data_IF_740178325526
#
_entry.id   IF_740178325526
#
_cell.length_a   1.000
_cell.length_b   1.000
_cell.length_c   1.000
_cell.angle_alpha   90.00
_cell.angle_beta   90.00
_cell.angle_gamma   90.00
#
_symmetry.space_group_name_H-M   'P 1'
#
loop_
_entity.id
_entity.type
_entity.pdbx_description
1 polymer ?
#
# COMPACT_ATOMS: atom_id res chain seq x y z
N UNK A 1 -1.34 -25.18 -1.96
CA UNK A 1 -1.06 -23.85 -3.04
C UNK A 1 -1.74 -23.17 -3.25
N UNK A 2 -2.79 -23.19 -4.01
CA UNK A 2 -3.41 -22.38 -4.46
C UNK A 2 -3.88 -21.37 -3.83
N UNK A 3 -4.47 -21.79 -2.50
CA UNK A 3 -5.06 -20.59 -1.50
C UNK A 3 -3.71 -19.78 -1.28
N UNK A 4 -2.47 -20.04 -0.92
CA UNK A 4 -2.14 -19.49 -0.75
C UNK A 4 -0.64 -17.93 -2.07
N UNK A 5 -0.75 -18.98 -2.95
CA UNK A 5 -0.88 -17.94 -4.47
C UNK A 5 -1.90 -16.77 -4.45
N UNK A 6 -3.20 -16.55 -4.10
CA UNK A 6 -4.50 -16.33 -4.51
C UNK A 6 -4.33 -14.94 -3.27
N UNK A 7 -4.06 -15.54 -2.14
CA UNK A 7 -3.88 -14.62 -1.06
C UNK A 7 -2.64 -13.86 -1.26
N UNK A 8 -1.52 -14.18 -1.59
CA UNK A 8 -0.18 -13.30 -2.25
C UNK A 8 -0.88 -12.44 -3.02
N UNK A 9 -1.48 -12.46 -4.56
CA UNK A 9 -1.76 -12.10 -5.24
C UNK A 9 -2.85 -10.99 -4.93
N UNK A 10 -3.59 -11.04 -3.96
CA UNK A 10 -4.40 -10.06 -3.51
C UNK A 10 -4.20 -9.45 -2.39
N UNK A 11 -2.97 -9.37 -1.71
CA UNK A 11 -1.99 -8.53 -1.09
C UNK A 11 -1.43 -7.54 -1.78
N UNK A 12 -0.24 -8.49 -2.61
CA UNK A 12 0.42 -7.27 -3.26
C UNK A 12 -0.31 -6.37 -4.27
N UNK A 13 -1.65 -6.66 -4.84
CA UNK A 13 -2.44 -5.74 -5.93
C UNK A 13 -3.12 -4.58 -5.01
N UNK A 14 -3.42 -4.95 -3.78
CA UNK A 14 -4.13 -4.12 -2.65
C UNK A 14 -3.23 -2.96 -1.92
N UNK A 15 -1.75 -3.21 -2.26
CA UNK A 15 -1.03 -2.11 -1.64
C UNK A 15 -1.16 -1.19 -3.05
N UNK A 16 -1.51 -1.40 -4.07
CA UNK A 16 -0.90 -0.46 -5.29
C UNK A 16 -2.14 0.13 -6.00
N UNK A 17 -3.68 -0.55 -6.30
CA UNK A 17 -4.78 -0.31 -6.93
C UNK A 17 -5.79 0.54 -5.85
N UNK A 18 -5.22 1.51 -5.71
CA UNK A 18 -5.94 2.06 -5.09
C UNK A 18 -6.47 3.52 -5.63
N UNK A 19 -7.50 4.31 -5.74
CA UNK A 19 -7.70 5.60 -6.38
C UNK A 19 -6.62 6.36 -6.00
N UNK A 20 -6.35 6.54 -4.56
CA UNK A 20 -5.20 7.55 -3.39
C UNK A 20 -3.71 7.27 -4.37
N UNK A 21 -3.32 5.87 -4.81
CA UNK A 21 -2.02 5.34 -5.32
C UNK A 21 -1.95 5.32 -6.67
N UNK A 22 -3.23 5.24 -7.71
CA UNK A 22 -2.78 4.69 -9.18
C UNK A 22 -2.28 5.96 -10.04
N UNK A 23 -2.94 7.14 -9.32
CA UNK A 23 -2.94 8.24 -10.21
C UNK A 23 -1.62 9.14 -9.66
N UNK A 24 -0.94 8.81 -8.77
CA UNK A 24 -0.30 9.56 -7.71
C UNK A 24 1.11 9.52 -8.53
N UNK A 25 1.88 11.03 -8.57
CA UNK A 25 3.53 10.74 -9.10
C UNK A 25 3.81 12.01 -8.56
N UNK A 26 5.32 11.90 -8.15
CA UNK A 26 6.17 13.10 -7.99
C UNK A 26 7.84 12.27 -8.98
N UNK A 27 8.67 14.03 -8.65
CA UNK A 27 10.12 13.78 -9.28
C UNK A 27 10.72 13.24 -8.61
N UNK A 28 10.35 13.73 -7.14
CA UNK A 28 11.37 12.85 -6.37
C UNK A 28 11.60 11.51 -5.73
N UNK A 29 12.36 10.66 -6.05
CA UNK A 29 12.12 9.27 -6.02
C UNK A 29 11.41 9.04 -4.55
N UNK A 30 11.62 9.51 -3.30
CA UNK A 30 11.20 8.59 -2.14
C UNK A 30 10.11 9.01 -1.90
N UNK A 31 9.74 10.56 -2.54
CA UNK A 31 8.10 10.95 -2.11
C UNK A 31 7.29 9.95 -3.25
N UNK A 32 7.31 9.82 -4.18
CA UNK A 32 7.07 8.92 -5.24
C UNK A 32 6.38 7.23 -4.45
N UNK A 33 7.70 6.98 -3.83
CA UNK A 33 7.56 5.89 -3.15
C UNK A 33 6.26 5.27 -2.40
N UNK A 34 6.12 5.85 -1.85
CA UNK A 34 5.25 6.98 -0.58
C UNK A 34 3.93 7.07 -1.08
N UNK A 35 3.55 7.78 -1.91
CA UNK A 35 2.47 8.52 -2.87
C UNK A 35 2.26 7.31 -3.36
N UNK A 36 2.65 6.89 -4.12
CA UNK A 36 2.27 5.34 -5.30
C UNK A 36 1.85 4.12 -4.44
N UNK A 37 2.39 3.60 -3.16
CA UNK A 37 2.08 2.67 -2.36
C UNK A 37 1.02 2.94 -1.02
N UNK A 38 0.63 2.37 -0.82
CA UNK A 38 -0.29 2.32 0.70
C UNK A 38 -0.02 0.89 1.58
N UNK A 39 0.19 1.03 2.78
CA UNK A 39 -0.27 0.16 3.73
C UNK A 39 -1.60 0.25 4.53
N UNK A 40 -1.55 -1.30 4.92
CA UNK A 40 -2.68 -1.78 5.56
C UNK A 40 -2.78 -2.64 6.92
N UNK A 41 -3.85 -2.66 7.92
CA UNK A 41 -3.43 -3.42 8.74
C UNK A 41 -2.24 -3.30 9.93
N UNK A 42 -1.65 -2.31 9.75
CA UNK A 42 -0.16 -2.79 10.44
C UNK A 42 -0.52 -2.78 12.19
N UNK A 43 -1.24 -2.49 12.46
CA UNK A 43 -1.44 -2.43 14.26
C UNK A 43 -2.23 -4.21 14.82
N UNK A 44 -2.34 -5.10 13.51
CA UNK A 44 -2.73 -6.22 13.47
C UNK A 44 -2.06 -7.06 13.27
N UNK A 45 -1.56 -8.20 13.97
CA UNK A 45 -0.34 -9.51 13.71
C UNK A 45 -1.29 -10.34 12.27
N UNK A 46 -2.52 -10.34 12.96
CA UNK A 46 -3.40 -11.27 11.63
C UNK A 46 -2.96 -11.14 9.99
N UNK A 47 -3.08 -9.24 9.96
CA UNK A 47 -2.70 -8.62 8.47
C UNK A 47 -1.09 -9.14 8.04
N UNK A 48 -0.16 -8.85 9.39
CA UNK A 48 0.84 -9.30 8.69
C UNK A 48 1.52 -10.78 8.70
N UNK A 49 0.73 -11.63 9.40
CA UNK A 49 0.97 -13.13 9.16
C UNK A 49 0.39 -13.20 7.98
N UNK A 50 -0.91 -13.12 7.64
CA UNK A 50 -1.94 -13.45 6.50
C UNK A 50 -1.10 -12.63 5.21
N UNK A 51 -0.83 -11.53 5.43
CA UNK A 51 -0.10 -10.70 3.87
C UNK A 51 1.69 -11.55 3.63
N UNK A 52 1.93 -12.24 4.84
CA UNK A 52 3.28 -12.64 4.28
C UNK A 52 4.31 -11.53 4.53
N UNK A 53 3.81 -10.50 5.79
CA UNK A 53 4.28 -9.04 5.62
C UNK A 53 4.13 -8.36 4.09
N UNK A 54 3.50 -8.10 3.45
CA UNK A 54 3.03 -7.69 2.08
C UNK A 54 2.14 -6.12 2.80
N UNK A 55 2.00 -6.19 3.48
CA UNK A 55 1.08 -4.95 4.35
C UNK A 55 1.45 -4.03 4.42
N UNK A 56 2.85 -3.54 4.00
CA UNK A 56 4.14 -2.45 4.99
C UNK A 56 5.12 -2.47 3.74
N UNK A 57 4.26 -1.84 2.30
CA UNK A 57 5.02 -1.47 1.07
C UNK A 57 5.52 -0.25 1.16
N UNK A 58 5.37 0.78 2.09
CA UNK A 58 5.60 1.91 1.78
C UNK A 58 7.47 1.92 2.17
N UNK A 59 7.61 1.41 3.26
CA UNK A 59 8.80 0.87 4.56
C UNK A 59 9.47 0.03 3.23
N UNK A 60 8.93 -1.41 2.91
CA UNK A 60 9.81 -1.88 1.65
C UNK A 60 9.96 -1.05 0.55
N UNK A 61 9.59 -0.18 0.63
CA UNK A 61 9.58 0.32 -1.39
C UNK A 61 10.95 1.35 -0.97
N UNK A 62 10.97 2.31 0.57
CA UNK A 62 11.87 2.53 1.23
C UNK A 62 13.23 1.99 1.81
N UNK A 63 13.17 0.74 2.37
CA UNK A 63 13.85 -0.03 2.27
C UNK A 63 14.43 -1.19 2.41
N UNK A 64 14.48 -2.00 0.82
CA UNK A 64 14.62 -3.15 0.29
C UNK A 64 15.37 -4.08 1.24
N UNK A 65 16.34 -3.82 1.65
CA UNK A 65 17.13 -4.60 2.30
C UNK A 65 16.86 -4.53 3.72
N UNK A 66 15.89 -3.97 4.00
CA UNK A 66 14.90 -4.37 5.71
C UNK A 66 14.71 -5.35 5.44
N UNK A 67 14.64 -6.43 6.92
CA UNK A 67 13.85 -7.44 6.88
C UNK A 67 12.45 -6.58 7.64
N UNK A 68 11.54 -7.48 7.37
CA UNK A 68 9.81 -6.90 7.48
C UNK A 68 9.69 -7.15 8.57
N UNK A 69 10.57 -7.78 9.99
CA UNK A 69 10.55 -8.19 11.27
C UNK A 69 10.82 -6.77 11.52
N UNK A 70 11.70 -5.97 11.56
CA UNK A 70 11.96 -4.55 11.72
C UNK A 70 11.33 -3.18 11.48
N UNK A 71 10.22 -3.57 10.46
CA UNK A 71 9.25 -2.75 9.69
C UNK A 71 8.26 -1.64 11.28
N UNK A 72 7.66 -2.87 12.02
CA UNK A 72 6.32 -1.63 13.18
C UNK A 72 8.01 -0.62 13.86
N UNK A 73 9.02 -0.92 13.57
CA UNK A 73 9.65 0.12 14.13
C UNK A 73 10.42 0.79 13.41
N UNK A 74 10.36 0.90 12.25
CA UNK A 74 10.49 1.93 11.21
C UNK A 74 9.38 2.61 11.07
N UNK A 75 8.18 2.35 10.38
CA UNK A 75 6.70 2.96 10.07
C UNK A 75 6.38 4.12 10.93
N UNK A 76 6.46 4.14 12.38
CA UNK A 76 6.17 5.38 13.23
C UNK A 76 6.95 6.72 12.80
N UNK A 77 8.63 6.15 12.19
CA UNK A 77 9.77 7.17 12.14
C UNK A 77 9.46 8.01 10.35
N UNK A 78 8.97 7.05 9.40
CA UNK A 78 8.74 6.98 8.20
C UNK A 78 7.31 7.68 8.33
N UNK A 79 6.45 7.61 9.07
CA UNK A 79 5.11 8.82 8.96
C UNK A 79 5.52 9.64 9.77
N UNK A 80 6.28 9.79 10.78
CA UNK A 80 6.39 11.29 11.50
C UNK A 80 7.27 12.20 10.15
N UNK A 81 8.43 11.56 9.20
CA UNK A 81 9.28 12.40 8.43
C UNK A 81 8.01 12.54 7.36
N UNK A 82 6.75 11.60 7.15
CA UNK A 82 6.39 12.98 6.27
C UNK A 82 5.48 13.26 6.05
N UNK A 83 4.99 13.70 7.68
CA UNK A 83 3.67 14.46 8.01
C UNK A 83 4.97 15.77 8.13
N UNK A 84 6.20 15.26 8.63
CA UNK A 84 7.35 16.80 8.80
C UNK A 84 7.48 17.38 7.13
N UNK A 85 7.52 16.91 6.41
CA UNK A 85 7.59 17.42 4.93
C UNK A 85 6.22 17.37 3.80
N UNK A 86 5.10 17.19 4.52
CA UNK A 86 3.61 17.49 3.90
C UNK A 86 3.24 16.51 2.78
N UNK A 87 3.87 15.11 3.00
CA UNK A 87 3.94 14.27 2.52
C UNK A 87 2.28 13.04 2.38
N UNK A 88 1.86 12.96 1.98
CA UNK A 88 0.41 12.11 2.33
C UNK A 88 0.73 10.76 2.04
N UNK A 89 1.09 9.76 3.89
CA UNK A 89 1.75 9.00 4.00
C UNK A 89 -0.10 8.03 4.38
N UNK A 90 0.12 6.66 2.92
CA UNK A 90 -1.62 6.49 2.33
C UNK A 90 -1.50 4.82 3.53
N UNK A 91 -1.95 5.13 4.80
CA UNK A 91 -2.53 3.70 5.48
C UNK A 91 -3.65 3.69 5.59
N UNK A 92 -4.09 2.15 5.59
CA UNK A 92 -5.48 2.14 5.80
C UNK A 92 -5.26 0.97 7.05
N UNK A 93 -6.41 1.24 7.96
CA UNK A 93 -6.60 0.78 9.45
C UNK A 93 -7.00 -1.09 9.08
N UNK A 94 -7.79 -1.42 8.45
CA UNK A 94 -7.64 -2.67 8.51
C UNK A 94 -7.69 -3.81 6.97
N UNK A 95 -7.45 -4.96 6.89
CA UNK A 95 -6.99 -5.48 5.72
C UNK A 95 -8.38 -5.60 5.05
N UNK A 96 -9.66 -5.68 5.83
CA UNK A 96 -10.52 -5.27 5.14
C UNK A 96 -11.17 -4.35 4.18
N UNK A 97 -11.05 -3.45 4.58
CA UNK A 97 -11.28 -1.96 4.50
C UNK A 97 -10.42 -1.59 3.31
N UNK A 98 -8.98 -1.81 3.71
CA UNK A 98 -7.89 -2.50 2.42
C UNK A 98 -8.81 -3.01 0.70
N UNK A 99 -9.32 -4.39 1.35
CA UNK A 99 -9.92 -5.00 0.05
C UNK A 99 -11.41 -4.55 -0.10
N UNK A 100 -11.83 -3.40 0.55
CA UNK A 100 -12.97 -3.14 -0.46
C UNK A 100 -12.71 -1.31 -0.99
N UNK A 101 -11.51 -1.03 -1.08
CA UNK A 101 -10.93 -0.21 -1.23
C UNK A 101 -10.81 -0.32 -2.98
N UNK A 102 -9.82 -1.42 -2.68
CA UNK A 102 -9.41 -2.15 -4.13
C UNK A 102 -10.32 -2.63 -5.02
N UNK A 103 -11.94 -3.71 -4.33
CA UNK A 103 -12.52 -3.76 -5.38
C UNK A 103 -13.55 -2.89 -5.82
N UNK A 104 -14.05 -1.64 -5.24
CA UNK A 104 -14.62 -0.73 -5.58
C UNK A 104 -13.78 0.12 -6.49
N UNK A 105 -12.24 0.46 -6.35
CA UNK A 105 -11.40 0.79 -7.65
C UNK A 105 -11.29 -0.08 -8.84
N UNK A 106 -11.31 -1.05 -9.01
CA UNK A 106 -11.71 -2.28 -9.92
C UNK A 106 -12.85 -2.25 -10.33
N UNK A 107 -14.11 -2.22 -10.01
CA UNK A 107 -15.21 -1.97 -10.45
C UNK A 107 -15.52 -0.55 -10.92
N UNK A 108 -15.00 0.54 -10.55
CA UNK A 108 -14.80 1.56 -11.34
C UNK A 108 -14.48 1.69 -12.58
N UNK A 109 -12.90 1.11 -13.02
CA UNK A 109 -11.85 0.99 -13.87
C UNK A 109 -12.57 -0.23 -14.66
N UNK A 110 -13.79 -1.19 -14.23
CA UNK A 110 -14.44 -1.70 -15.37
C UNK A 110 -15.52 -0.82 -15.82
N UNK A 111 -16.44 -0.14 -15.31
CA UNK A 111 -17.66 0.60 -16.05
C UNK A 111 -17.17 1.56 -16.10
N UNK A 112 -16.31 2.82 -16.48
CA UNK A 112 -15.51 3.69 -17.29
C UNK A 112 -14.22 3.04 -18.00
N UNK A 113 -14.39 2.86 -19.12
CA UNK A 113 -13.34 2.71 -20.26
C UNK A 113 -12.73 4.14 -20.39
N UNK A 114 -10.87 4.40 -20.15
CA UNK A 114 -10.34 5.46 -19.68
C UNK A 114 -10.72 6.57 -20.85
N UNK A 115 -11.37 7.53 -20.24
CA UNK A 115 -11.84 8.88 -21.19
C UNK A 115 -10.56 9.36 -20.95
N UNK A 116 -10.00 9.52 -22.14
CA UNK A 116 -8.41 9.93 -22.25
C UNK A 116 -8.37 11.43 -22.00
N UNK A 117 -8.90 11.69 -20.38
CA UNK A 117 -8.61 13.17 -20.16
C UNK A 117 -6.68 13.42 -19.71
N UNK A 118 -6.16 13.91 -20.91
CA UNK A 118 -4.93 14.24 -20.94
C UNK A 118 -5.06 15.74 -21.33
#
# INVERSE_FOLDING_TARGET
IASFSWSFMLSSQVNHLTDNTSHASSPNFLKHQVLTSQDFGNNHWFARWFSGGLNTQIEHHLFPTVNHCHIPDLQPKVKAICEKHGVQYNEVETYSQAFKNHLAHTKKMGIRPFSDDH
#
